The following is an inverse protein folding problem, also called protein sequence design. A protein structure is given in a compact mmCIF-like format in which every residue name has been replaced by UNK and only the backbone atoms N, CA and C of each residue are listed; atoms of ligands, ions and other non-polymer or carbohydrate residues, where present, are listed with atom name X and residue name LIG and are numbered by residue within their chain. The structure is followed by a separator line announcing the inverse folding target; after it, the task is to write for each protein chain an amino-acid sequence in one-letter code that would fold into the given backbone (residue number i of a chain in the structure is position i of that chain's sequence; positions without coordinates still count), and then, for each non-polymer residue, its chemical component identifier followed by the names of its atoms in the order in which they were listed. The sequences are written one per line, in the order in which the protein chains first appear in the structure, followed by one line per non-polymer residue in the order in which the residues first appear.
data_IF_909119359354
#
_entry.id   IF_909119359354
#
_cell.length_a   1.000
_cell.length_b   1.000
_cell.length_c   1.000
_cell.angle_alpha   90.00
_cell.angle_beta   90.00
_cell.angle_gamma   90.00
#
_symmetry.space_group_name_H-M   'P 1'
#
loop_
_entity.id
_entity.type
_entity.pdbx_description
1 polymer ?
#
# COMPACT_ATOMS: atom_id res chain seq x y z
N UNK A 1 -31.82 -19.57 -11.69
CA UNK A 1 -30.30 -20.10 -12.15
C UNK A 1 -29.61 -18.76 -11.64
N UNK A 2 -28.96 -19.34 -10.42
CA UNK A 2 -28.02 -18.72 -8.82
C UNK A 2 -26.98 -18.57 -9.89
N UNK A 3 -26.71 -16.90 -10.66
CA UNK A 3 -24.91 -16.65 -10.76
C UNK A 3 -24.07 -16.81 -9.37
N UNK A 4 -23.25 -17.50 -8.90
CA UNK A 4 -21.94 -18.06 -8.40
C UNK A 4 -21.52 -16.71 -7.91
N UNK A 5 -21.30 -16.16 -7.46
CA UNK A 5 -20.84 -14.84 -6.90
C UNK A 5 -18.91 -15.31 -6.76
N UNK A 6 -18.59 -14.96 -7.74
CA UNK A 6 -16.95 -15.29 -7.73
C UNK A 6 -16.39 -14.36 -6.61
N UNK A 7 -15.81 -14.87 -5.93
CA UNK A 7 -14.91 -14.11 -4.45
C UNK A 7 -14.22 -13.37 -5.17
N UNK A 8 -14.12 -12.25 -4.70
CA UNK A 8 -13.54 -10.85 -5.38
C UNK A 8 -11.62 -11.74 -4.78
N UNK A 9 -11.47 -12.78 -4.20
CA UNK A 9 -9.89 -13.35 -4.08
C UNK A 9 -9.54 -13.85 -5.56
N UNK A 10 -10.59 -14.60 -6.40
CA UNK A 10 -10.61 -14.68 -7.67
C UNK A 10 -10.54 -14.12 -8.89
N UNK A 11 -11.81 -12.85 -8.43
CA UNK A 11 -11.97 -12.31 -9.56
C UNK A 11 -10.99 -10.83 -9.32
N UNK A 12 -10.40 -10.25 -8.42
CA UNK A 12 -10.08 -9.60 -8.32
C UNK A 12 -8.32 -9.64 -8.62
N UNK A 13 -8.00 -10.82 -9.39
CA UNK A 13 -6.40 -11.13 -9.78
C UNK A 13 -6.89 -10.97 -11.25
N UNK A 14 -7.70 -11.39 -11.75
CA UNK A 14 -7.91 -11.61 -12.88
C UNK A 14 -8.41 -10.24 -13.63
N UNK A 15 -8.94 -8.92 -12.76
CA UNK A 15 -9.34 -7.77 -13.46
C UNK A 15 -8.44 -6.38 -12.48
N UNK A 16 -7.17 -6.73 -11.92
CA UNK A 16 -6.52 -5.20 -11.81
C UNK A 16 -6.12 -4.76 -13.16
N UNK A 17 -6.17 -3.05 -12.77
CA UNK A 17 -5.71 -2.08 -14.25
C UNK A 17 -3.80 -2.59 -13.73
N UNK A 18 -3.57 -2.41 -15.29
CA UNK A 18 -2.23 -2.64 -15.46
C UNK A 18 -1.32 -1.50 -14.99
N UNK A 19 -2.20 -0.14 -15.24
CA UNK A 19 -1.46 1.08 -14.81
C UNK A 19 -2.73 2.12 -14.24
N UNK A 20 -2.73 2.93 -13.24
CA UNK A 20 -2.95 3.54 -12.69
C UNK A 20 -2.55 5.78 -12.61
N UNK A 21 -2.84 6.34 -12.89
CA UNK A 21 -2.11 7.61 -13.63
C UNK A 21 -2.91 8.84 -12.56
N UNK A 22 -2.16 9.60 -12.19
CA UNK A 22 -2.28 11.06 -11.10
C UNK A 22 -1.50 12.10 -12.29
N UNK A 23 -1.70 12.93 -11.65
CA UNK A 23 -0.93 14.52 -12.63
C UNK A 23 0.49 14.06 -12.31
N UNK A 24 0.89 13.41 -11.61
CA UNK A 24 2.59 13.45 -11.35
C UNK A 24 3.48 12.25 -11.10
N UNK A 25 2.11 11.19 -11.10
CA UNK A 25 2.73 9.60 -11.01
C UNK A 25 1.88 8.91 -12.25
N UNK A 26 2.70 7.74 -12.01
CA UNK A 26 2.01 6.29 -13.00
C UNK A 26 2.60 5.30 -11.83
N UNK A 27 1.27 4.46 -11.47
CA UNK A 27 1.65 3.63 -10.51
C UNK A 27 1.14 2.05 -11.63
N UNK A 28 2.15 1.38 -11.58
CA UNK A 28 2.04 0.46 -12.22
C UNK A 28 3.06 -0.81 -12.05
N UNK A 29 2.59 -2.09 -12.29
CA UNK A 29 3.30 -3.39 -11.66
C UNK A 29 4.90 -3.14 -11.64
N UNK A 30 5.46 -3.73 -10.52
CA UNK A 30 6.84 -3.78 -10.40
C UNK A 30 7.44 -4.63 -11.69
N UNK A 31 8.31 -4.48 -12.20
CA UNK A 31 9.49 -5.36 -13.33
C UNK A 31 10.61 -5.77 -12.31
N UNK A 32 11.57 -6.52 -12.57
CA UNK A 32 12.61 -7.20 -12.34
C UNK A 32 13.74 -5.90 -12.34
N UNK A 33 13.51 -5.07 -13.75
CA UNK A 33 14.11 -4.22 -13.65
C UNK A 33 14.05 -2.31 -13.19
N UNK A 34 13.17 -2.73 -12.05
CA UNK A 34 13.00 -1.91 -10.80
C UNK A 34 13.92 -2.10 -9.52
N UNK A 35 15.04 -3.44 -9.72
CA UNK A 35 15.57 -3.62 -8.78
C UNK A 35 16.34 -2.13 -8.24
N UNK A 36 16.93 -2.22 -8.70
CA UNK A 36 17.93 -1.22 -8.85
C UNK A 36 17.44 0.09 -7.45
N UNK A 37 16.39 0.85 -8.12
CA UNK A 37 15.56 1.90 -7.75
C UNK A 37 15.48 1.40 -6.31
N UNK A 38 14.35 0.11 -6.29
CA UNK A 38 13.67 0.25 -4.91
C UNK A 38 15.03 -0.34 -3.74
N UNK A 39 16.66 -1.07 -4.74
CA UNK A 39 17.64 -1.32 -3.57
C UNK A 39 18.08 0.18 -3.11
N UNK A 40 17.95 1.20 -3.69
CA UNK A 40 18.58 2.08 -3.54
C UNK A 40 18.11 2.69 -2.79
N UNK A 41 16.04 2.74 -2.46
CA UNK A 41 15.87 3.57 -1.13
C UNK A 41 15.29 2.44 0.06
N UNK A 42 15.26 1.08 -0.81
CA UNK A 42 14.70 0.19 0.63
C UNK A 42 16.39 0.12 1.42
N UNK A 43 17.45 0.13 1.40
CA UNK A 43 18.55 0.23 1.53
C UNK A 43 18.71 1.24 2.93
N UNK A 44 17.73 2.17 2.48
CA UNK A 44 18.19 3.40 3.47
C UNK A 44 17.29 2.79 4.86
N UNK A 45 17.54 3.07 6.49
CA UNK A 45 17.24 2.31 7.34
C UNK A 45 15.93 2.93 7.73
N UNK A 46 15.62 4.52 7.50
CA UNK A 46 14.52 5.14 7.32
C UNK A 46 13.66 4.88 6.76
N UNK A 47 13.21 3.74 5.89
CA UNK A 47 12.09 3.11 5.24
C UNK A 47 11.53 2.22 5.78
N UNK A 48 12.34 1.20 5.68
CA UNK A 48 11.69 -0.54 5.43
C UNK A 48 11.39 -0.55 7.46
N UNK A 49 12.33 -0.28 7.75
CA UNK A 49 12.43 -0.41 9.71
C UNK A 49 11.18 0.23 10.27
N UNK A 50 10.66 1.17 9.94
CA UNK A 50 9.50 2.22 10.05
C UNK A 50 8.08 1.48 9.41
N UNK A 51 8.60 1.36 8.46
CA UNK A 51 7.40 0.12 8.23
C UNK A 51 6.97 -0.87 8.12
N UNK A 52 8.18 -2.07 8.74
CA UNK A 52 7.69 -3.27 9.67
C UNK A 52 8.57 -3.93 8.40
N UNK A 53 9.49 -3.98 7.73
CA UNK A 53 10.41 -4.53 7.05
C UNK A 53 12.11 -4.26 7.11
N UNK A 54 12.60 -5.56 7.02
CA UNK A 54 14.17 -5.05 7.21
C UNK A 54 14.51 -4.57 5.98
N UNK A 55 15.94 -3.55 6.21
CA UNK A 55 16.62 -2.74 4.95
C UNK A 55 17.03 -4.14 3.97
N UNK A 56 17.18 -3.44 3.11
CA UNK A 56 17.46 -4.71 1.65
C UNK A 56 19.00 -4.22 1.84
N UNK A 57 19.87 -5.22 2.38
CA UNK A 57 21.28 -5.41 2.01
C UNK A 57 21.87 -5.92 1.16
N UNK A 58 20.74 -6.34 -0.38
CA UNK A 58 21.95 -6.24 -1.62
C UNK A 58 20.58 -6.29 -2.53
N UNK A 59 21.08 -6.49 -3.91
CA UNK A 59 20.20 -6.23 -4.82
C UNK A 59 19.50 -7.25 -5.69
N UNK A 60 20.18 -8.42 -4.99
CA UNK A 60 19.69 -9.65 -5.18
C UNK A 60 18.12 -9.93 -4.06
N UNK A 61 18.50 -9.60 -2.75
CA UNK A 61 17.16 -8.99 -1.98
C UNK A 61 16.28 -8.39 -2.64
N UNK A 62 16.37 -7.17 -2.62
CA UNK A 62 15.37 -6.58 -3.85
C UNK A 62 14.78 -7.08 -4.69
N UNK A 63 15.78 -8.01 -5.47
CA UNK A 63 15.04 -8.68 -6.95
C UNK A 63 13.83 -9.60 -6.14
N UNK A 64 14.27 -10.71 -5.15
CA UNK A 64 13.69 -11.50 -4.36
C UNK A 64 12.03 -10.41 -4.47
N UNK A 65 12.63 -9.55 -3.62
CA UNK A 65 11.50 -8.71 -2.65
C UNK A 65 10.04 -8.55 -3.70
N UNK A 66 10.45 -7.42 -4.84
CA UNK A 66 9.72 -7.36 -6.12
C UNK A 66 9.08 -9.21 -7.11
N UNK A 67 9.87 -10.30 -6.60
CA UNK A 67 9.12 -11.16 -6.75
C UNK A 67 8.01 -11.97 -6.44
N UNK A 68 8.18 -11.89 -5.16
CA UNK A 68 7.84 -12.68 -3.61
C UNK A 68 6.48 -11.80 -3.16
N UNK A 69 6.84 -10.28 -3.07
CA UNK A 69 6.03 -9.82 -1.94
C UNK A 69 5.23 -8.10 -3.09
N UNK A 70 6.37 -7.48 -3.68
CA UNK A 70 5.76 -6.75 -4.64
C UNK A 70 4.86 -6.95 -6.32
N UNK A 71 5.00 -7.87 -6.69
CA UNK A 71 4.04 -8.65 -7.68
C UNK A 71 3.04 -9.17 -6.99
N UNK A 72 2.41 -9.24 -5.97
CA UNK A 72 1.16 -9.29 -5.18
C UNK A 72 -0.30 -8.71 -6.26
N UNK A 73 -1.07 -8.93 -6.53
CA UNK A 73 -2.09 -8.70 -7.15
C UNK A 73 -2.43 -7.30 -6.30
N UNK A 74 -2.59 -5.83 -7.04
CA UNK A 74 -2.99 -5.01 -6.02
C UNK A 74 -1.98 -4.05 -6.03
N UNK A 75 -0.73 -4.68 -6.09
CA UNK A 75 0.92 -3.57 -5.61
C UNK A 75 1.04 -2.87 -6.93
N UNK A 76 1.37 -1.87 -6.49
CA UNK A 76 2.16 -1.36 -8.00
C UNK A 76 3.27 -0.32 -7.00
N UNK A 77 4.29 -0.36 -8.44
CA UNK A 77 5.27 0.82 -8.67
C UNK A 77 4.95 1.85 -8.57
N UNK A 78 4.91 3.14 -7.24
CA UNK A 78 5.08 4.22 -7.62
C UNK A 78 6.05 5.04 -8.75
N UNK A 79 5.52 5.76 -9.75
CA UNK A 79 6.99 5.98 -10.59
C UNK A 79 6.51 7.63 -10.76
N UNK A 80 7.16 7.87 -11.25
CA UNK A 80 7.57 9.64 -11.68
C UNK A 80 7.13 9.38 -13.19
N UNK A 81 6.24 10.51 -13.53
CA UNK A 81 5.94 10.41 -14.80
C UNK A 81 6.95 10.72 -16.22
N UNK A 82 7.90 11.66 -15.45
CA UNK A 82 9.22 12.73 -16.89
C UNK A 82 9.72 11.23 -16.88
N UNK A 83 10.18 10.03 -16.01
CA UNK A 83 10.87 9.26 -16.62
C UNK A 83 11.18 7.77 -16.29
N UNK A 84 9.38 7.66 -15.47
CA UNK A 84 9.08 5.97 -14.91
C UNK A 84 10.05 5.51 -14.21
N UNK A 85 11.00 6.08 -12.97
CA UNK A 85 11.87 5.47 -12.16
C UNK A 85 10.68 5.35 -11.29
N UNK A 86 10.69 4.00 -10.63
CA UNK A 86 10.15 3.40 -9.46
C UNK A 86 10.94 4.74 -8.32
N UNK A 87 9.88 5.09 -7.37
CA UNK A 87 10.93 6.12 -6.20
C UNK A 87 9.77 5.34 -4.64
N UNK A 88 8.56 4.10 -5.29
CA UNK A 88 8.08 3.87 -3.85
C UNK A 88 7.02 2.78 -4.39
N UNK A 89 6.04 2.39 -3.36
CA UNK A 89 4.61 1.50 -3.48
C UNK A 89 3.95 1.99 -3.03
N UNK A 90 2.83 1.55 -3.44
CA UNK A 90 1.23 1.59 -3.08
C UNK A 90 0.25 0.27 -3.38
N UNK A 91 -0.29 -0.54 -2.92
CA UNK A 91 -0.60 -0.96 -3.09
C UNK A 91 -2.53 -1.14 -2.01
N UNK A 92 -3.40 -2.34 -2.67
CA UNK A 92 -4.34 -2.49 -1.62
C UNK A 92 -3.98 -4.48 -1.58
N UNK A 93 -4.26 -4.61 -0.27
CA UNK A 93 -3.84 -5.53 0.06
C UNK A 93 -5.01 -6.41 0.24
N UNK A 94 -5.59 -7.93 -0.31
CA UNK A 94 -6.67 -8.39 -0.32
C UNK A 94 -6.54 -10.30 1.04
N UNK A 95 -7.54 -10.21 1.63
CA UNK A 95 -7.88 -11.44 1.81
C UNK A 95 -6.41 -12.02 2.89
N UNK A 96 -5.55 -13.08 2.60
CA UNK A 96 -4.04 -13.63 3.64
C UNK A 96 -3.40 -12.48 3.15
N UNK A 97 -3.31 -12.04 2.41
CA UNK A 97 -2.02 -10.85 2.58
C UNK A 97 -2.15 -9.46 3.51
N UNK A 98 -3.62 -9.52 3.91
CA UNK A 98 -3.58 -8.51 5.13
C UNK A 98 -4.02 -9.43 6.51
N UNK A 99 -3.66 -8.76 7.68
CA UNK A 99 -4.12 -8.83 9.28
C UNK A 99 -5.08 -8.20 9.68
N UNK A 100 -5.77 -7.55 8.67
CA UNK A 100 -6.46 -6.09 9.44
C UNK A 100 -7.92 -6.32 8.23
N UNK A 101 -8.02 -7.04 7.07
CA UNK A 101 -9.21 -7.68 6.17
C UNK A 101 -9.42 -8.82 6.71
N UNK A 102 -11.02 -8.57 7.42
CA UNK A 102 -11.73 -9.88 7.43
C UNK A 102 -12.92 -10.05 6.37
N UNK A 103 -13.47 -9.73 5.64
CA UNK A 103 -14.57 -9.71 4.26
C UNK A 103 -13.68 -9.40 3.30
N UNK A 104 -14.49 -10.13 2.52
CA UNK A 104 -14.32 -10.37 1.00
C UNK A 104 -14.48 -8.64 0.12
N UNK A 105 -15.18 -7.87 0.55
CA UNK A 105 -14.94 -6.54 0.09
C UNK A 105 -14.52 -5.16 0.96
N UNK A 106 -13.25 -5.64 1.24
CA UNK A 106 -12.42 -5.00 2.67
C UNK A 106 -11.21 -5.34 1.79
N UNK A 107 -10.03 -4.19 2.06
CA UNK A 107 -8.60 -4.48 1.64
C UNK A 107 -7.58 -3.56 2.79
N UNK A 108 -6.42 -3.52 2.60
CA UNK A 108 -5.53 -3.19 3.16
C UNK A 108 -4.74 -2.48 2.73
N UNK A 109 -5.05 -0.97 2.74
CA UNK A 109 -4.21 0.10 1.99
C UNK A 109 -2.76 0.05 3.09
N UNK A 110 -1.28 -0.24 1.87
CA UNK A 110 0.04 -0.27 2.21
C UNK A 110 0.69 0.55 1.31
N UNK A 111 1.83 1.32 1.98
CA UNK A 111 2.62 2.60 0.57
C UNK A 111 3.92 2.78 1.99
N UNK A 112 4.69 3.10 0.69
CA UNK A 112 6.38 3.45 1.22
C UNK A 112 7.10 4.11 0.07
N UNK A 113 7.61 5.09 0.21
CA UNK A 113 8.05 6.08 -0.34
C UNK A 113 9.77 6.19 -0.27
N UNK A 114 10.99 6.47 -1.19
CA UNK A 114 12.15 6.95 -0.62
C UNK A 114 12.36 7.89 -0.10
N UNK A 115 13.53 8.36 0.64
CA UNK A 115 13.82 9.64 1.40
C UNK A 115 13.50 10.68 0.85
N UNK A 116 14.66 10.81 -0.68
CA UNK A 116 14.65 12.31 -1.51
C UNK A 116 13.43 12.82 -1.78
N UNK A 117 11.94 12.33 -1.56
CA UNK A 117 10.91 12.32 -2.51
C UNK A 117 9.34 12.63 -1.34
N UNK A 118 10.42 12.50 0.11
CA UNK A 118 9.45 12.87 1.43
C UNK A 118 8.86 14.07 1.30
N UNK A 119 7.74 14.96 2.18
CA UNK A 119 7.01 16.05 1.89
C UNK A 119 6.86 16.35 0.80
N UNK A 120 6.94 15.93 -0.41
CA UNK A 120 6.32 16.64 -1.19
C UNK A 120 5.03 16.15 -1.86
N UNK A 121 4.30 15.42 -0.92
CA UNK A 121 3.01 15.02 -1.64
C UNK A 121 2.56 13.68 -2.37
N UNK A 122 3.79 13.37 -2.59
CA UNK A 122 3.62 12.44 -3.83
C UNK A 122 2.90 11.03 -3.31
N UNK A 123 2.97 10.61 -2.30
CA UNK A 123 2.30 9.49 -1.55
C UNK A 123 0.19 9.77 -0.82
N UNK A 124 0.26 10.97 -0.66
CA UNK A 124 -1.06 11.36 -0.77
C UNK A 124 -2.04 11.37 -1.72
N UNK A 125 -0.94 11.85 -3.19
CA UNK A 125 -1.62 12.01 -4.12
C UNK A 125 -1.82 10.02 -4.88
N UNK A 126 -1.10 9.45 -4.61
CA UNK A 126 -0.74 7.96 -5.27
C UNK A 126 -2.25 7.01 -4.21
N UNK A 127 -2.28 7.64 -2.96
CA UNK A 127 -3.26 6.92 -2.42
C UNK A 127 -4.49 7.38 -2.56
N UNK A 128 -4.69 8.44 -3.16
CA UNK A 128 -5.66 8.99 -3.45
C UNK A 128 -6.22 8.26 -4.47
N UNK A 129 -5.78 7.90 -5.85
CA UNK A 129 -5.59 7.44 -6.56
C UNK A 129 -6.49 6.02 -6.60
N UNK A 130 -5.04 5.32 -5.55
CA UNK A 130 -5.97 4.28 -5.36
C UNK A 130 -6.97 4.14 -4.58
N UNK A 131 -7.27 4.85 -3.50
CA UNK A 131 -8.46 4.33 -2.89
C UNK A 131 -10.16 4.86 -4.11
N UNK A 132 -9.88 5.88 -4.73
CA UNK A 132 -11.02 5.99 -6.06
C UNK A 132 -10.78 4.36 -6.44
N UNK A 133 -10.07 4.23 -6.91
CA UNK A 133 -9.60 2.87 -8.00
C UNK A 133 -10.64 2.05 -7.18
N UNK A 134 -10.35 1.72 -5.39
CA UNK A 134 -10.47 0.84 -4.72
C UNK A 134 -12.63 1.29 -4.58
N UNK A 135 -12.82 1.80 -4.25
CA UNK A 135 -14.12 2.46 -3.88
C UNK A 135 -14.65 2.43 -4.81
N UNK A 136 -14.70 3.11 -6.10
CA UNK A 136 -15.47 3.75 -7.43
C UNK A 136 -15.59 2.46 -8.13
N UNK A 137 -14.33 1.58 -8.37
CA UNK A 137 -14.34 1.01 -9.46
C UNK A 137 -14.60 -0.77 -9.54
N UNK A 138 -13.56 -1.13 -7.96
CA UNK A 138 -13.31 -2.20 -7.65
C UNK A 138 -14.54 -2.65 -6.48
N UNK A 139 -15.18 -1.87 -6.19
CA UNK A 139 -16.72 -1.59 -5.03
C UNK A 139 -16.81 -2.02 -3.47
N UNK A 140 -15.22 -1.64 -3.27
CA UNK A 140 -15.22 -2.20 -2.04
C UNK A 140 -15.44 -0.97 -1.09
N UNK A 141 -16.06 -2.18 -0.02
CA UNK A 141 -16.71 -1.19 1.40
C UNK A 141 -16.05 -0.71 2.42
N UNK A 142 -14.76 -1.09 2.37
CA UNK A 142 -13.87 -0.63 3.28
C UNK A 142 -12.52 -0.51 3.23
N UNK A 143 -11.56 0.34 3.62
CA UNK A 143 -10.38 0.19 3.46
C UNK A 143 -9.28 0.25 4.54
N UNK A 144 -8.66 0.30 5.25
CA UNK A 144 -7.92 -0.47 6.43
C UNK A 144 -6.59 0.15 6.12
N UNK A 145 -6.11 0.73 7.01
CA UNK A 145 -4.60 1.16 6.98
C UNK A 145 -3.97 1.48 8.14
N UNK A 146 -2.93 1.03 8.51
CA UNK A 146 -2.12 0.90 9.72
C UNK A 146 -0.83 1.95 9.54
N UNK A 147 -0.38 1.86 10.79
CA UNK A 147 0.91 2.56 11.18
C UNK A 147 1.42 1.98 12.09
N UNK A 148 2.40 2.04 12.53
CA UNK A 148 3.14 1.55 13.95
C UNK A 148 3.80 2.94 14.58
N UNK A 149 3.98 2.76 15.92
CA UNK A 149 4.03 4.24 16.94
C UNK A 149 4.79 5.42 16.30
N UNK A 150 5.79 4.92 16.08
CA UNK A 150 6.79 5.91 15.57
C UNK A 150 6.51 6.21 14.27
N UNK A 151 5.99 6.35 13.58
CA UNK A 151 5.75 6.60 11.91
C UNK A 151 4.59 7.72 12.26
N UNK A 152 5.35 8.58 12.46
CA UNK A 152 4.59 9.79 12.35
C UNK A 152 4.13 9.87 11.45
N UNK A 153 5.17 10.18 9.82
CA UNK A 153 4.87 10.53 8.95
C UNK A 153 3.49 9.72 8.33
N UNK A 154 3.21 8.29 8.38
CA UNK A 154 2.37 7.63 7.53
C UNK A 154 0.91 8.01 8.29
N UNK A 155 0.97 8.05 10.05
CA UNK A 155 -0.18 9.26 11.03
C UNK A 155 -0.57 10.28 9.61
N UNK A 156 0.43 11.09 9.46
CA UNK A 156 0.27 12.52 8.76
C UNK A 156 -0.45 12.00 7.53
N UNK A 157 -0.27 11.26 6.85
CA UNK A 157 -0.62 10.71 5.44
C UNK A 157 -2.33 10.26 5.57
N UNK A 158 -2.53 9.08 6.09
CA UNK A 158 -3.51 8.49 6.75
C UNK A 158 -4.63 9.70 7.16
N UNK A 159 -4.28 10.97 7.79
CA UNK A 159 -5.34 11.39 8.70
C UNK A 159 -5.33 12.98 7.51
N UNK A 160 -4.42 12.73 6.84
CA UNK A 160 -4.51 14.19 5.53
C UNK A 160 -5.54 13.16 3.87
N UNK A 161 -5.51 11.76 4.01
CA UNK A 161 -6.42 11.59 2.88
C UNK A 161 -7.88 11.18 3.33
N UNK A 162 -8.20 11.66 4.61
CA UNK A 162 -9.34 11.35 5.80
C UNK A 162 -9.85 9.97 6.12
N UNK A 163 -8.49 9.27 6.50
CA UNK A 163 -9.21 7.84 7.47
C UNK A 163 -9.27 8.26 8.28
N UNK A 164 -10.23 7.38 9.14
CA UNK A 164 -10.36 7.53 10.88
C UNK A 164 -9.80 6.73 11.47
N UNK A 165 -9.69 6.93 12.67
CA UNK A 165 -8.75 5.57 13.94
C UNK A 165 -9.69 4.86 14.43
N UNK A 166 -9.68 3.73 14.16
CA UNK A 166 -10.49 2.58 14.85
C UNK A 166 -9.97 1.98 15.76
N UNK A 167 -8.75 1.85 15.88
CA UNK A 167 -8.10 0.49 17.30
C UNK A 167 -6.76 0.81 16.94
N UNK A 168 -6.54 0.54 18.46
CA UNK A 168 -4.75 0.21 18.55
C UNK A 168 -4.78 -0.65 19.25
N UNK A 169 -3.78 -2.16 18.63
CA UNK A 169 -3.49 -2.73 18.90
C UNK A 169 -1.91 -2.82 19.68
N UNK A 170 -1.77 -3.24 20.69
CA UNK A 170 -0.48 -2.96 21.65
C UNK A 170 0.33 -4.46 21.88
N UNK A 171 1.73 -4.26 21.83
CA UNK A 171 2.38 -5.51 22.18
C UNK A 171 2.50 -6.56 21.16
N UNK A 172 2.24 -6.28 19.88
CA UNK A 172 1.87 -7.10 18.97
C UNK A 172 3.66 -7.61 18.56
N UNK A 173 3.89 -8.96 18.32
CA UNK A 173 5.28 -9.66 18.05
C UNK A 173 4.73 -9.23 16.39
N UNK A 174 5.99 -9.10 15.46
CA UNK A 174 6.23 -8.78 14.37
C UNK A 174 7.10 -9.34 13.65
N UNK A 175 6.66 -10.65 13.24
CA UNK A 175 7.27 -11.51 13.02
C UNK A 175 8.85 -11.58 11.89
N UNK A 176 8.62 -10.84 11.35
CA UNK A 176 9.00 -9.94 10.13
C UNK A 176 10.76 -8.86 10.79
N UNK A 177 10.52 -8.63 11.72
CA UNK A 177 11.67 -7.60 12.42
C UNK A 177 11.83 -8.59 13.65
N UNK A 178 11.14 -9.40 14.06
CA UNK A 178 11.64 -10.32 15.16
C UNK A 178 11.46 -9.56 16.12
N UNK A 179 10.43 -8.15 16.38
CA UNK A 179 10.10 -7.33 17.68
C UNK A 179 8.90 -7.13 18.34
N UNK A 180 8.52 -6.41 18.89
CA UNK A 180 7.01 -6.22 19.34
C UNK A 180 7.29 -4.58 19.43
N UNK A 181 5.40 -4.66 18.63
CA UNK A 181 5.35 -3.48 18.05
C UNK A 181 3.97 -3.05 18.76
N UNK A 182 3.64 -1.71 18.58
CA UNK A 182 2.44 -0.82 18.92
C UNK A 182 1.52 -0.60 17.49
N UNK A 183 0.90 -0.92 16.24
CA UNK A 183 0.11 -0.73 15.58
C UNK A 183 -1.23 0.12 15.89
N UNK A 184 -1.15 1.38 15.33
CA UNK A 184 -2.41 2.10 15.03
C UNK A 184 -3.21 1.63 13.66
N UNK A 185 -4.46 1.41 14.24
CA UNK A 185 -5.39 1.43 12.56
C UNK A 185 -6.57 1.70 12.75
N UNK A 186 -6.36 2.70 11.34
CA UNK A 186 -7.33 3.76 10.58
C UNK A 186 -8.50 2.77 9.60
N UNK A 187 -9.56 3.31 9.30
CA UNK A 187 -10.10 3.20 8.25
C UNK A 187 -11.21 4.08 7.71
N UNK A 188 -11.38 3.95 6.09
CA UNK A 188 -11.56 4.49 5.82
C UNK A 188 -13.10 3.68 4.87
N UNK A 189 -14.53 3.69 4.81
CA UNK A 189 -15.65 3.32 4.45
C UNK A 189 -15.50 4.02 3.16
N UNK A 190 -16.40 3.58 2.33
CA UNK A 190 -17.54 3.75 1.30
C UNK A 190 -18.01 5.04 1.13
N UNK A 191 -19.02 5.46 1.83
CA UNK A 191 -19.66 6.19 2.19
C UNK A 191 -18.81 7.60 2.72
N UNK A 192 -17.80 7.27 3.55
CA UNK A 192 -16.67 8.45 4.02
C UNK A 192 -16.48 8.51 2.85
N UNK A 193 -15.59 7.81 1.76
CA UNK A 193 -14.88 8.66 0.37
C UNK A 193 -15.97 9.51 -0.05
N UNK A 194 -17.01 9.12 -0.31
CA UNK A 194 -17.79 9.76 -1.78
C UNK A 194 -18.37 11.25 -0.57
N UNK A 195 -18.64 11.01 0.84
CA UNK A 195 -18.26 12.28 1.28
C UNK A 195 -17.37 13.39 1.55
N UNK A 196 -16.41 13.18 0.92
CA UNK A 196 -14.81 13.79 0.86
C UNK A 196 -14.94 14.14 -0.17
N UNK A 197 -15.70 13.41 -1.49
CA UNK A 197 -15.53 14.36 -2.73
C UNK A 197 -16.81 15.01 -2.63
N UNK A 198 -17.48 15.53 -1.98
CA UNK A 198 -18.82 16.62 -2.58
C UNK A 198 -17.82 17.91 -1.84
#
# INVERSE_FOLDING_TARGET
ISAKSATINQLGAVFMKERLYTERLVMRKWTQSDAENLFEYAKNPDVGPIAGWPVHDSLEFSKMAIREYLSLPGTYAVCLKENNSAIGSVGLLFGGNSNLVTNENEAELGYWIGVPFWGRGLIPEACREILRYGFEELGLMKIWCAYFNDNIKSKKVQEKIGFLYSRTNENIYWELMDDYRTEHIYCMTRERWFELQK
#
